data_IF_451233862372
#
_entry.id   IF_451233862372
#
_cell.length_a   1.000
_cell.length_b   1.000
_cell.length_c   1.000
_cell.angle_alpha   90.00
_cell.angle_beta   90.00
_cell.angle_gamma   90.00
#
_symmetry.space_group_name_H-M   'P 1'
#
loop_
_entity.id
_entity.type
_entity.pdbx_description
1 polymer ?
#
# COMPACT_ATOMS: atom_id res chain seq x y z
N UNK A 1 16.29 20.54 11.56
CA UNK A 1 17.05 19.39 10.59
C UNK A 1 15.43 18.86 9.87
N UNK A 2 15.94 18.65 8.10
CA UNK A 2 15.05 17.83 7.83
C UNK A 2 15.01 16.70 7.76
N UNK A 3 13.85 15.97 7.54
CA UNK A 3 13.99 14.46 7.99
C UNK A 3 14.69 13.73 6.58
N UNK A 4 14.31 14.89 5.42
CA UNK A 4 14.41 13.88 4.05
C UNK A 4 16.07 13.51 4.03
N UNK A 5 17.05 13.35 5.19
CA UNK A 5 18.31 12.39 5.22
C UNK A 5 17.73 11.34 4.94
N UNK A 6 16.89 10.26 5.48
CA UNK A 6 16.45 9.16 5.25
C UNK A 6 16.55 8.78 3.80
N UNK A 7 15.95 10.02 2.71
CA UNK A 7 15.81 9.77 1.58
C UNK A 7 17.20 9.98 0.36
N UNK A 8 18.01 10.41 0.93
CA UNK A 8 19.46 11.18 0.38
C UNK A 8 19.74 9.93 -0.91
N UNK A 9 19.42 8.97 -0.67
CA UNK A 9 20.22 7.76 -1.76
C UNK A 9 18.92 7.72 -2.92
N UNK A 10 17.73 8.21 -2.61
CA UNK A 10 16.57 8.50 -3.50
C UNK A 10 16.61 9.73 -4.82
N UNK A 11 16.41 9.37 -5.87
CA UNK A 11 16.31 10.70 -6.71
C UNK A 11 15.01 11.16 -6.82
N UNK A 12 14.52 12.66 -6.26
CA UNK A 12 13.64 13.20 -5.86
C UNK A 12 12.93 13.74 -7.35
N UNK A 13 12.21 13.80 -7.55
CA UNK A 13 11.50 14.36 -8.53
C UNK A 13 9.82 14.70 -8.29
N UNK A 14 9.25 15.63 -9.48
CA UNK A 14 7.77 15.92 -9.17
C UNK A 14 6.84 15.51 -10.18
N UNK A 15 6.03 14.76 -10.12
CA UNK A 15 4.51 14.35 -11.04
C UNK A 15 3.44 15.17 -11.03
N UNK A 16 2.78 15.39 -12.12
CA UNK A 16 1.57 16.16 -12.34
C UNK A 16 0.46 15.38 -13.28
N UNK A 17 -0.14 14.98 -12.47
CA UNK A 17 -1.71 14.35 -13.74
C UNK A 17 -2.53 15.74 -14.33
N UNK A 18 -2.32 16.73 -14.18
CA UNK A 18 -2.78 17.81 -14.51
C UNK A 18 -4.15 18.18 -13.47
N UNK A 19 -4.33 17.13 -12.12
CA UNK A 19 -5.06 17.82 -11.38
C UNK A 19 -4.69 17.59 -9.84
N UNK A 20 -3.18 16.82 -9.90
CA UNK A 20 -2.59 17.10 -8.65
C UNK A 20 -0.73 16.92 -8.94
N UNK A 21 0.09 17.73 -8.33
CA UNK A 21 1.18 17.68 -8.42
C UNK A 21 2.01 17.00 -6.55
N UNK A 22 2.54 16.15 -6.93
CA UNK A 22 2.74 15.22 -5.81
C UNK A 22 4.87 14.86 -5.51
N UNK A 23 5.81 15.19 -5.39
CA UNK A 23 6.88 14.69 -5.13
C UNK A 23 6.89 12.85 -4.69
N UNK A 24 7.79 12.47 -5.59
CA UNK A 24 7.88 11.12 -6.21
C UNK A 24 9.38 10.88 -5.92
N UNK A 25 9.85 10.24 -4.65
CA UNK A 25 11.16 9.45 -4.55
C UNK A 25 11.36 8.14 -5.19
N UNK A 26 12.49 8.24 -6.03
CA UNK A 26 12.80 6.54 -6.66
C UNK A 26 14.14 6.42 -6.45
N UNK A 27 14.48 4.66 -6.49
CA UNK A 27 15.53 4.08 -5.65
C UNK A 27 15.59 2.49 -6.81
N UNK A 28 16.96 2.51 -7.03
CA UNK A 28 17.14 1.20 -7.83
C UNK A 28 16.84 0.68 -9.11
N UNK A 29 16.83 -0.64 -10.08
CA UNK A 29 16.94 -0.55 -11.03
C UNK A 29 15.84 -1.79 -11.49
N UNK A 30 15.82 -2.25 -12.47
CA UNK A 30 14.70 -3.51 -12.79
C UNK A 30 12.88 -2.23 -12.87
N UNK A 31 11.92 -3.69 -13.11
CA UNK A 31 10.22 -3.04 -12.68
C UNK A 31 9.82 -2.58 -12.03
N UNK A 32 9.20 -1.67 -12.12
CA UNK A 32 8.78 -0.59 -11.25
C UNK A 32 7.80 -1.14 -10.12
N UNK A 33 7.75 -0.68 -8.75
CA UNK A 33 6.99 -0.84 -8.05
C UNK A 33 6.92 -0.04 -7.21
N UNK A 34 5.64 0.73 -6.87
CA UNK A 34 5.03 1.76 -6.54
C UNK A 34 4.68 1.45 -5.11
N UNK A 35 5.38 1.89 -3.67
CA UNK A 35 4.85 2.12 -2.55
C UNK A 35 4.39 3.37 -2.16
N UNK A 36 3.18 2.99 -1.49
CA UNK A 36 2.11 3.91 -1.23
C UNK A 36 2.15 3.48 0.48
N UNK A 37 2.71 4.90 0.99
CA UNK A 37 2.72 4.77 2.64
C UNK A 37 1.60 4.71 3.33
N UNK A 38 2.31 4.42 4.88
CA UNK A 38 0.64 4.35 5.91
C UNK A 38 1.07 6.00 6.52
N UNK A 39 0.35 6.14 7.52
CA UNK A 39 0.40 7.09 8.23
C UNK A 39 1.68 6.85 9.08
N UNK A 40 2.33 8.11 9.65
CA UNK A 40 2.17 9.11 9.80
C UNK A 40 2.51 9.95 8.24
N UNK A 41 2.86 9.06 7.20
CA UNK A 41 3.51 9.54 6.16
C UNK A 41 4.81 8.62 5.49
N UNK A 42 5.38 9.35 4.35
CA UNK A 42 6.66 8.51 4.48
C UNK A 42 7.88 8.54 5.37
N UNK A 43 7.71 7.83 6.59
CA UNK A 43 8.79 7.50 7.59
C UNK A 43 9.78 5.84 7.01
N UNK A 44 10.59 5.96 8.07
CA UNK A 44 11.77 5.36 7.77
C UNK A 44 11.29 4.06 7.56
N UNK A 45 10.55 3.31 8.51
CA UNK A 45 10.05 2.15 8.30
C UNK A 45 9.40 2.07 7.02
N UNK A 46 8.49 3.04 6.03
CA UNK A 46 8.00 2.82 4.82
C UNK A 46 9.64 2.91 3.91
N UNK A 47 10.17 3.33 4.00
CA UNK A 47 11.84 3.52 3.40
C UNK A 47 12.62 2.52 3.49
N UNK A 48 12.46 1.63 4.50
CA UNK A 48 13.31 0.63 4.54
C UNK A 48 12.80 -0.54 3.93
N UNK A 49 11.44 -0.68 3.68
CA UNK A 49 10.61 -1.73 3.03
C UNK A 49 10.72 -1.41 1.49
N UNK A 50 11.01 0.08 1.32
CA UNK A 50 11.18 0.30 -0.30
C UNK A 50 12.43 0.01 -0.62
N UNK A 51 13.06 0.36 0.61
CA UNK A 51 15.13 0.05 0.15
C UNK A 51 15.16 -1.65 -0.54
N UNK A 52 14.36 -2.24 0.74
CA UNK A 52 14.56 -4.00 0.83
C UNK A 52 13.84 -4.17 -0.72
N UNK A 53 12.66 -3.66 -1.08
CA UNK A 53 12.28 -3.82 -2.73
C UNK A 53 13.47 -3.57 -3.56
N UNK A 54 14.09 -2.24 -3.64
CA UNK A 54 15.25 -2.23 -4.23
C UNK A 54 15.89 -2.78 -4.64
N UNK A 55 16.89 -3.58 -3.65
CA UNK A 55 17.99 -4.01 -3.38
C UNK A 55 17.32 -5.65 -3.80
N UNK A 56 16.63 -5.66 -4.20
CA UNK A 56 16.00 -6.92 -4.68
C UNK A 56 15.69 -6.95 -6.48
N UNK A 57 16.16 -6.20 -6.77
CA UNK A 57 16.38 -5.89 -8.65
C UNK A 57 15.12 -4.98 -8.84
N UNK A 58 14.34 -4.00 -7.98
CA UNK A 58 13.20 -3.41 -8.81
C UNK A 58 13.44 -2.05 -8.40
N UNK A 59 12.86 -1.37 -9.01
CA UNK A 59 12.75 -0.08 -8.99
C UNK A 59 11.88 0.76 -8.14
N UNK A 60 12.16 1.32 -7.03
CA UNK A 60 10.28 1.86 -6.20
C UNK A 60 10.48 3.44 -6.55
N UNK A 61 9.00 3.35 -6.70
CA UNK A 61 8.47 4.94 -7.11
C UNK A 61 7.67 5.00 -5.35
N UNK A 62 8.18 5.88 -4.96
CA UNK A 62 7.84 6.06 -3.28
C UNK A 62 7.13 7.75 -3.47
N UNK A 63 5.45 8.11 -3.90
CA UNK A 63 4.84 9.30 -4.08
C UNK A 63 4.38 9.50 -2.03
N UNK A 64 4.74 11.31 -1.87
CA UNK A 64 4.51 11.68 -0.61
C UNK A 64 3.25 11.94 -1.04
N UNK A 65 2.21 11.21 -0.89
CA UNK A 65 0.97 12.06 -0.84
C UNK A 65 0.37 12.43 0.53
N UNK A 66 1.08 12.19 1.42
CA UNK A 66 0.35 13.23 2.67
C UNK A 66 2.07 13.16 4.17
N UNK A 67 1.69 14.12 4.86
CA UNK A 67 2.96 14.30 6.00
C UNK A 67 4.26 14.91 5.28
N UNK A 68 5.16 14.83 5.94
CA UNK A 68 6.82 15.08 5.62
C UNK A 68 7.68 14.05 5.53
N UNK A 69 7.97 13.71 4.38
CA UNK A 69 8.99 12.41 4.49
C UNK A 69 10.01 12.36 5.21
N UNK A 70 10.41 11.29 5.66
CA UNK A 70 11.30 11.20 6.38
C UNK A 70 10.98 11.12 8.07
N UNK A 71 9.99 11.57 7.91
CA UNK A 71 9.62 11.66 9.83
C UNK A 71 8.85 10.92 9.96
N UNK A 72 9.84 10.67 11.50
CA UNK A 72 9.70 9.62 12.14
C UNK A 72 8.15 8.64 12.80
N UNK A 73 7.80 7.98 12.95
CA UNK A 73 6.24 6.96 12.92
C UNK A 73 5.85 7.87 14.73
N UNK A 74 6.88 7.93 15.06
CA UNK A 74 6.76 7.93 17.09
C UNK A 74 6.69 9.27 17.09
N UNK A 75 6.48 10.21 16.26
CA UNK A 75 6.82 12.11 16.59
C UNK A 75 5.41 12.35 16.68
N UNK A 76 5.04 12.78 18.18
CA UNK A 76 3.71 13.10 18.90
C UNK A 76 2.89 13.95 17.88
N UNK A 77 3.23 14.83 17.54
CA UNK A 77 2.39 15.76 16.87
C UNK A 77 1.98 15.41 15.60
N UNK A 78 2.21 14.35 14.71
CA UNK A 78 1.97 13.30 13.58
C UNK A 78 0.10 13.17 13.34
N UNK A 79 0.05 12.08 14.46
CA UNK A 79 -1.47 11.58 13.62
C UNK A 79 -2.36 11.80 13.83
N UNK A 80 -3.21 13.02 15.17
CA UNK A 80 -3.81 13.40 15.29
C UNK A 80 -4.64 14.85 14.22
N UNK A 81 -3.26 15.42 13.76
CA UNK A 81 -3.34 16.65 13.37
C UNK A 81 -3.40 16.38 11.94
N UNK A 82 -2.85 15.25 11.50
CA UNK A 82 -3.04 14.31 10.21
C UNK A 82 -4.56 13.71 9.72
N UNK A 83 -4.93 13.02 10.72
CA UNK A 83 -5.88 12.83 10.54
C UNK A 83 -7.17 13.20 10.29
N UNK A 84 -7.00 14.99 10.88
CA UNK A 84 -8.06 15.84 11.10
C UNK A 84 -7.92 16.35 9.29
N UNK A 85 -6.69 16.81 9.45
CA UNK A 85 -6.34 17.25 7.81
C UNK A 85 -6.55 16.10 6.70
N UNK A 86 -6.37 14.99 6.41
CA UNK A 86 -6.57 14.43 5.25
C UNK A 86 -8.29 14.05 5.58
N UNK A 87 -9.18 13.87 6.64
CA UNK A 87 -10.41 13.48 6.18
C UNK A 87 -10.89 15.09 5.93
N UNK A 88 -10.89 15.95 5.39
CA UNK A 88 -11.22 17.16 5.03
C UNK A 88 -10.59 17.10 3.84
N UNK A 89 -9.37 16.59 3.15
CA UNK A 89 -8.87 16.63 1.83
C UNK A 89 -9.62 15.77 0.57
N UNK A 90 -10.34 16.36 -0.31
CA UNK A 90 -11.06 16.14 -1.19
C UNK A 90 -10.31 14.78 -2.09
N UNK A 91 -9.12 14.81 -1.78
CA UNK A 91 -8.90 13.55 -2.51
C UNK A 91 -8.76 12.40 -1.80
N UNK A 92 -9.38 12.18 -0.55
CA UNK A 92 -9.08 11.15 -0.05
C UNK A 92 -10.56 10.60 0.22
N UNK A 93 -11.25 9.48 0.11
CA UNK A 93 -12.66 9.24 0.14
C UNK A 93 -12.68 8.54 1.48
N UNK A 94 -12.50 8.99 2.72
CA UNK A 94 -11.68 8.35 3.83
C UNK A 94 -13.07 7.43 4.21
N UNK A 95 -14.26 7.79 4.60
CA UNK A 95 -15.84 7.39 4.92
C UNK A 95 -16.36 7.10 3.93
N UNK A 96 -16.02 7.05 2.53
CA UNK A 96 -16.56 6.22 1.87
C UNK A 96 -16.57 4.49 1.30
N UNK A 97 -18.09 3.59 1.36
CA UNK A 97 -17.70 1.96 1.42
C UNK A 97 -17.85 1.53 0.06
N UNK A 98 -17.88 2.63 -0.96
CA UNK A 98 -18.61 1.83 -2.62
C UNK A 98 -17.75 2.58 -3.85
N UNK A 99 -16.80 3.59 -2.97
CA UNK A 99 -16.12 4.49 -3.96
C UNK A 99 -14.21 4.32 -3.45
N UNK A 100 -13.23 4.45 -4.17
CA UNK A 100 -12.00 4.47 -3.94
C UNK A 100 -11.40 6.30 -3.83
N UNK A 101 -10.41 6.36 -3.70
CA UNK A 101 -10.21 7.85 -3.50
C UNK A 101 -9.61 8.41 -4.29
N UNK A 102 -10.21 9.87 -5.26
CA UNK A 102 -9.99 10.38 -6.01
C UNK A 102 -8.73 10.41 -6.56
N UNK A 103 -7.39 10.49 -5.36
CA UNK A 103 -5.89 10.54 -5.72
C UNK A 103 -5.47 9.11 -6.28
N UNK A 104 -6.56 7.91 -6.43
CA UNK A 104 -6.01 6.80 -7.30
C UNK A 104 -5.98 7.23 -8.31
N UNK A 105 -6.56 7.90 -9.28
CA UNK A 105 -6.54 8.70 -10.60
C UNK A 105 -5.06 8.77 -10.82
N UNK A 106 -4.33 9.55 -10.18
CA UNK A 106 -3.25 10.19 -9.68
C UNK A 106 -2.27 8.85 -9.85
N UNK A 107 -2.55 8.01 -9.01
CA UNK A 107 -1.57 6.72 -8.83
C UNK A 107 -1.53 5.65 -9.87
N UNK A 108 -3.06 5.97 -10.88
CA UNK A 108 -2.81 5.26 -12.04
C UNK A 108 -1.76 6.00 -13.55
N UNK A 109 -1.84 6.71 -13.23
CA UNK A 109 -0.91 7.70 -14.34
C UNK A 109 0.51 7.71 -13.66
N UNK A 110 0.69 7.72 -12.63
CA UNK A 110 2.20 7.20 -11.91
C UNK A 110 2.71 6.18 -12.26
N UNK A 111 1.92 4.86 -12.53
CA UNK A 111 2.12 3.49 -12.76
C UNK A 111 2.36 3.49 -14.25
N UNK A 112 1.64 4.09 -14.96
CA UNK A 112 2.01 4.16 -16.46
C UNK A 112 3.23 4.70 -17.16
N UNK A 113 3.45 5.60 -16.36
CA UNK A 113 4.94 6.58 -16.26
C UNK A 113 5.77 5.57 -15.95
N UNK A 114 5.62 5.26 -14.39
CA UNK A 114 6.73 3.89 -14.22
C UNK A 114 6.90 2.99 -15.07
N UNK A 115 5.91 2.26 -15.42
CA UNK A 115 6.11 0.89 -16.56
C UNK A 115 6.79 1.61 -17.47
N UNK A 116 6.56 2.28 -18.31
CA UNK A 116 6.54 3.33 -19.45
C UNK A 116 8.43 3.42 -19.20
N UNK A 117 8.56 3.88 -18.11
CA UNK A 117 10.42 4.07 -17.65
C UNK A 117 11.28 2.71 -17.76
N UNK A 118 10.48 2.07 -16.71
CA UNK A 118 11.29 0.98 -16.16
C UNK A 118 11.04 -0.37 -17.10
N UNK A 119 10.01 -0.53 -18.04
CA UNK A 119 9.58 -1.76 -18.65
C UNK A 119 9.16 -3.07 -17.61
N UNK A 120 9.79 -4.09 -18.32
CA UNK A 120 9.16 -5.36 -17.42
C UNK A 120 7.51 -5.68 -17.78
N UNK A 121 7.02 -6.81 -17.24
CA UNK A 121 6.05 -7.19 -17.25
C UNK A 121 4.47 -6.41 -17.09
N UNK A 122 4.84 -5.74 -16.14
CA UNK A 122 4.15 -4.23 -15.46
C UNK A 122 4.89 -3.83 -14.20
N UNK A 123 3.70 -3.10 -13.20
CA UNK A 123 3.70 -2.24 -12.17
C UNK A 123 3.58 -3.30 -10.73
N UNK A 124 4.43 -3.54 -9.60
CA UNK A 124 3.56 -3.99 -8.46
C UNK A 124 3.05 -2.14 -7.83
N UNK A 125 2.33 -2.82 -7.19
CA UNK A 125 1.77 -1.36 -6.05
C UNK A 125 1.55 -2.16 -4.64
N UNK A 126 1.88 -1.76 -4.22
CA UNK A 126 1.84 -2.18 -2.25
C UNK A 126 0.74 -0.98 -1.76
N UNK A 127 0.18 -1.04 -1.20
CA UNK A 127 -0.54 0.08 -0.35
C UNK A 127 -0.50 -0.31 0.93
N UNK A 128 -0.05 0.30 2.24
CA UNK A 128 0.10 0.20 3.24
C UNK A 128 -1.27 1.26 4.37
N UNK A 129 -2.26 0.65 5.35
CA UNK A 129 -2.56 1.06 6.45
C UNK A 129 -3.90 2.14 5.32
N UNK A 130 -3.73 3.37 5.52
CA UNK A 130 -4.53 4.40 4.85
C UNK A 130 -4.40 4.22 3.27
N UNK A 131 -3.72 3.55 2.85
CA UNK A 131 -3.63 3.82 1.24
C UNK A 131 -3.69 2.10 1.06
N UNK A 132 -3.84 0.87 1.88
CA UNK A 132 -4.11 -0.42 1.53
C UNK A 132 -4.63 -1.33 0.70
N UNK A 133 -6.46 -0.39 0.46
CA UNK A 133 -7.18 -0.78 -0.37
C UNK A 133 -6.79 -0.07 -1.95
N UNK A 134 -5.48 1.05 -2.21
CA UNK A 134 -5.63 2.12 -3.39
C UNK A 134 -4.74 0.95 -4.19
N UNK A 135 -3.87 -0.08 -3.34
CA UNK A 135 -3.59 -1.13 -5.23
C UNK A 135 -4.60 -2.32 -5.63
N UNK A 136 -5.52 -2.42 -5.04
CA UNK A 136 -6.68 -3.15 -5.65
C UNK A 136 -7.36 -2.40 -6.79
N UNK A 137 -7.47 -0.58 -6.25
CA UNK A 137 -8.41 0.16 -6.71
C UNK A 137 -7.12 0.69 -8.06
N UNK A 138 -6.03 0.09 -8.32
CA UNK A 138 -5.39 0.33 -8.96
C UNK A 138 -5.31 -0.30 -10.28
N UNK A 139 -5.98 -1.64 -10.36
CA UNK A 139 -5.89 -2.50 -11.35
C UNK A 139 -7.42 -2.25 -12.26
N UNK A 140 -7.82 -1.30 -12.47
CA UNK A 140 -8.55 -0.72 -13.76
C UNK A 140 -7.19 -0.23 -15.08
N UNK A 141 -5.93 0.01 -13.85
CA UNK A 141 -4.66 0.32 -14.98
C UNK A 141 -3.97 -0.83 -15.55
N UNK A 142 -4.20 -0.75 -16.72
CA UNK A 142 -3.09 -2.25 -16.94
C UNK A 142 -1.86 -2.79 -16.94
N UNK A 143 -1.02 -1.47 -16.60
CA UNK A 143 0.33 -1.56 -16.41
C UNK A 143 0.60 -2.15 -14.74
N UNK A 144 -0.69 -2.22 -14.00
CA UNK A 144 -0.64 -2.89 -12.47
C UNK A 144 -0.81 -4.30 -12.46
N UNK A 145 -0.22 -5.01 -12.35
CA UNK A 145 -0.06 -6.81 -12.34
C UNK A 145 0.19 -7.73 -11.16
N UNK A 146 0.52 -6.49 -10.00
CA UNK A 146 0.78 -7.42 -8.97
C UNK A 146 0.38 -6.33 -7.27
N UNK A 147 -0.45 -6.57 -7.16
CA UNK A 147 -1.85 -5.42 -6.19
C UNK A 147 -0.81 -6.18 -4.72
N UNK A 148 -0.82 -5.19 -4.10
CA UNK A 148 -0.70 -6.30 -2.59
C UNK A 148 -1.30 -4.99 -1.09
N UNK A 149 -2.04 -5.81 -0.71
CA UNK A 149 -2.57 -4.74 0.80
C UNK A 149 -2.14 -4.88 1.54
N UNK A 150 -1.29 -4.22 2.25
CA UNK A 150 -1.00 -4.48 3.70
C UNK A 150 -1.62 -3.72 4.72
N UNK A 151 -2.20 -4.21 5.90
CA UNK A 151 -3.22 -3.79 6.64
C UNK A 151 -4.66 -2.77 6.23
N UNK A 152 -5.00 -3.33 5.17
CA UNK A 152 -5.85 -1.98 4.32
C UNK A 152 -6.74 -1.21 5.59
N UNK A 153 -7.07 0.00 6.05
CA UNK A 153 -7.76 0.49 6.62
C UNK A 153 -8.80 1.05 6.77
N UNK A 154 -9.41 1.30 5.20
CA UNK A 154 -10.15 2.30 4.90
C UNK A 154 -11.35 1.65 4.44
N UNK A 155 -12.54 2.16 4.51
CA UNK A 155 -12.96 2.69 4.88
C UNK A 155 -12.99 2.72 6.41
N UNK A 156 -12.71 4.20 7.54
CA UNK A 156 -12.44 4.41 8.58
C UNK A 156 -13.64 4.11 8.86
N UNK A 157 -13.74 3.80 10.30
CA UNK A 157 -15.17 3.90 11.27
C UNK A 157 -15.32 2.26 11.78
N UNK A 158 -14.94 1.71 12.36
CA UNK A 158 -15.11 0.57 13.37
C UNK A 158 -16.76 0.90 14.12
N UNK A 159 -17.36 -0.52 13.93
CA UNK A 159 -19.17 -0.21 14.51
C UNK A 159 -20.36 -0.31 13.92
N UNK A 160 -20.13 -0.05 12.42
CA UNK A 160 -21.28 -0.20 11.53
C UNK A 160 -20.71 -1.63 11.13
N UNK A 161 -21.55 -2.86 10.70
CA UNK A 161 -21.19 -3.35 9.91
C UNK A 161 -21.04 -3.83 8.30
N UNK A 162 -21.31 -2.76 8.00
CA UNK A 162 -21.49 -2.23 6.83
C UNK A 162 -20.05 -1.86 6.70
N UNK A 163 -19.56 -1.02 7.20
CA UNK A 163 -17.68 -0.39 6.87
C UNK A 163 -17.02 -1.37 7.06
N UNK A 164 -17.05 -2.32 8.30
CA UNK A 164 -16.23 -3.45 8.51
C UNK A 164 -16.43 -4.55 7.50
N UNK A 165 -17.54 -4.53 6.29
CA UNK A 165 -16.47 -5.65 5.24
C UNK A 165 -16.90 -4.91 4.30
N UNK A 166 -17.16 -3.64 4.17
CA UNK A 166 -16.49 -2.85 2.76
C UNK A 166 -15.08 -2.37 2.64
N UNK A 167 -14.71 -2.44 1.47
CA UNK A 167 -13.24 -2.88 0.60
C UNK A 167 -12.90 -1.78 0.27
N UNK A 168 -13.60 -0.43 0.19
CA UNK A 168 -12.95 0.66 -0.22
C UNK A 168 -12.61 1.43 -1.91
N UNK A 169 -13.19 0.31 -2.54
CA UNK A 169 -13.41 0.19 -3.61
C UNK A 169 -14.83 0.19 -4.61
N UNK A 170 -14.79 0.62 -5.64
CA UNK A 170 -16.25 0.63 -6.29
C UNK A 170 -16.50 -0.56 -6.84
N UNK A 171 -17.79 -1.04 -7.39
CA UNK A 171 -18.23 -1.79 -7.98
C UNK A 171 -18.04 -2.63 -9.01
N UNK A 172 -17.61 -0.83 -9.91
CA UNK A 172 -16.87 -1.29 -11.14
C UNK A 172 -15.37 -1.64 -10.89
N UNK A 173 -14.79 -1.23 -10.15
CA UNK A 173 -13.04 -1.03 -9.98
C UNK A 173 -13.27 -2.67 -9.57
N UNK A 174 -13.99 -3.33 -8.76
CA UNK A 174 -14.25 -5.04 -8.57
C UNK A 174 -14.18 -5.45 -9.58
N UNK A 175 -15.35 -5.39 -10.52
CA UNK A 175 -15.48 -6.09 -11.66
C UNK A 175 -14.40 -6.05 -12.43
N UNK A 176 -13.77 -5.26 -12.53
CA UNK A 176 -12.50 -5.00 -13.27
C UNK A 176 -11.34 -5.93 -13.23
N UNK A 177 -11.26 -6.17 -12.02
CA UNK A 177 -10.37 -6.76 -11.24
C UNK A 177 -10.59 -8.15 -11.21
N UNK A 178 -11.45 -8.37 -11.15
CA UNK A 178 -12.15 -10.01 -10.95
C UNK A 178 -12.07 -10.18 -12.57
N UNK A 179 -11.92 -9.77 -13.80
CA UNK A 179 -11.93 -9.91 -14.82
C UNK A 179 -10.65 -10.32 -15.00
N UNK A 180 -9.45 -8.87 -15.25
CA UNK A 180 -8.17 -8.81 -15.03
C UNK A 180 -7.52 -10.44 -14.98
N UNK A 181 -8.22 -10.50 -13.13
CA UNK A 181 -7.40 -12.09 -12.38
C UNK A 181 -7.99 -12.84 -13.46
N UNK A 182 -8.70 -13.15 -14.11
CA UNK A 182 -9.44 -14.37 -14.87
C UNK A 182 -8.66 -14.29 -15.94
N UNK A 183 -8.44 -13.43 -16.78
CA UNK A 183 -8.09 -13.33 -18.04
C UNK A 183 -6.52 -13.27 -18.29
N UNK A 184 -5.89 -12.63 -17.14
CA UNK A 184 -4.82 -12.60 -17.37
C UNK A 184 -3.78 -13.32 -16.21
N UNK A 185 -4.84 -14.26 -15.67
CA UNK A 185 -4.13 -14.90 -14.69
C UNK A 185 -3.23 -14.22 -13.20
N UNK A 186 -3.90 -13.26 -13.15
CA UNK A 186 -3.24 -12.35 -11.81
C UNK A 186 -3.77 -12.49 -10.65
N UNK A 187 -3.66 -11.90 -9.47
CA UNK A 187 -3.28 -12.36 -8.20
C UNK A 187 -3.17 -11.15 -7.38
N UNK A 188 -3.51 -10.81 -6.21
CA UNK A 188 -3.07 -10.34 -5.28
C UNK A 188 -3.07 -11.06 -3.82
N UNK A 189 -2.21 -10.30 -3.05
CA UNK A 189 -1.54 -10.48 -1.73
C UNK A 189 -2.29 -9.64 -0.36
N UNK A 190 -2.80 -9.95 0.52
CA UNK A 190 -3.39 -8.92 1.51
C UNK A 190 -3.20 -10.11 2.84
N UNK A 191 -2.36 -8.45 3.49
CA UNK A 191 -1.61 -8.71 5.02
C UNK A 191 -2.31 -7.96 6.07
N UNK A 192 -2.25 -9.18 7.11
CA UNK A 192 -2.80 -8.25 8.71
C UNK A 192 -2.17 -8.58 9.86
N UNK A 193 -2.42 -8.54 11.04
CA UNK A 193 -2.47 -9.01 11.98
C UNK A 193 -4.12 -9.35 12.30
N UNK A 194 -4.38 -10.90 13.09
CA UNK A 194 -5.17 -11.05 13.43
C UNK A 194 -5.61 -9.99 14.83
N UNK A 195 -6.74 -10.01 14.64
CA UNK A 195 -7.99 -8.93 16.29
C UNK A 195 -6.99 -7.69 15.60
N UNK A 196 -6.82 -6.88 14.84
CA UNK A 196 -6.23 -5.59 14.13
C UNK A 196 -7.41 -5.03 14.15
N UNK A 197 -7.60 -3.74 15.05
CA UNK A 197 -9.08 -3.42 15.09
C UNK A 197 -9.39 -2.50 14.08
N UNK A 198 -7.79 -1.97 13.08
CA UNK A 198 -8.11 -1.17 11.82
C UNK A 198 -8.56 -2.03 10.33
N UNK A 199 -8.13 -3.47 10.90
CA UNK A 199 -8.58 -3.65 9.18
C UNK A 199 -9.70 -5.05 10.24
N UNK A 200 -10.82 -5.25 10.16
CA UNK A 200 -12.08 -6.26 10.62
C UNK A 200 -11.72 -7.11 10.00
N UNK A 201 -12.06 -8.66 10.82
CA UNK A 201 -11.93 -9.80 10.08
C UNK A 201 -13.46 -9.84 8.61
N UNK A 202 -14.52 -8.86 8.87
CA UNK A 202 -15.07 -9.17 7.94
C UNK A 202 -14.79 -8.12 6.71
N UNK A 203 -13.63 -7.46 6.60
CA UNK A 203 -13.01 -7.58 5.44
C UNK A 203 -12.29 -8.13 4.47
N UNK A 204 -11.25 -8.55 5.58
CA UNK A 204 -10.79 -10.19 4.62
C UNK A 204 -11.63 -11.14 4.20
N UNK A 205 -12.64 -11.14 5.22
CA UNK A 205 -13.60 -12.34 4.38
C UNK A 205 -14.45 -11.44 3.21
N UNK A 206 -14.68 -10.36 3.30
CA UNK A 206 -15.16 -9.91 1.77
C UNK A 206 -14.47 -9.94 0.35
N UNK A 207 -12.82 -9.88 0.86
CA UNK A 207 -11.67 -9.85 0.18
C UNK A 207 -11.94 -11.62 -0.49
N UNK A 208 -11.81 -12.64 0.46
CA UNK A 208 -12.15 -13.76 0.27
C UNK A 208 -13.05 -14.15 -0.64
N UNK A 209 -14.40 -14.16 -0.44
CA UNK A 209 -16.09 -13.79 -1.10
C UNK A 209 -15.93 -13.59 -2.10
N UNK A 210 -15.48 -11.84 -2.74
CA UNK A 210 -15.12 -11.63 -4.23
C UNK A 210 -13.97 -12.28 -4.72
N UNK A 211 -13.22 -12.56 -4.35
CA UNK A 211 -11.59 -12.82 -5.42
C UNK A 211 -11.16 -14.36 -5.36
N UNK A 212 -11.88 -15.15 -4.51
CA UNK A 212 -11.49 -16.52 -4.20
C UNK A 212 -9.91 -16.65 -3.77
N UNK A 213 -9.98 -18.19 -4.99
CA UNK A 213 -8.40 -18.18 -4.72
C UNK A 213 -7.32 -17.13 -5.38
N UNK A 214 -7.69 -15.83 -6.00
CA UNK A 214 -7.25 -14.78 -6.60
C UNK A 214 -6.47 -14.11 -5.53
N UNK A 215 -7.08 -14.17 -3.88
CA UNK A 215 -6.49 -13.75 -2.77
C UNK A 215 -5.63 -14.44 -1.98
N UNK A 216 -4.32 -14.19 -2.12
CA UNK A 216 -3.53 -14.80 -0.54
C UNK A 216 -3.54 -14.30 0.44
N UNK A 217 -4.25 -14.59 1.50
CA UNK A 217 -4.28 -13.86 2.85
C UNK A 217 -3.51 -14.64 3.86
N UNK A 218 -2.36 -13.45 3.85
CA UNK A 218 -1.23 -13.66 4.71
C UNK A 218 -1.69 -12.83 6.50
N UNK A 219 -2.26 -13.51 6.86
CA UNK A 219 -2.81 -13.76 8.73
C UNK A 219 -1.78 -13.71 10.10
N UNK A 220 -1.27 -12.68 9.85
CA UNK A 220 -0.27 -13.13 11.72
C UNK A 220 -0.87 -13.11 12.61
N UNK A 221 -0.16 -13.82 13.26
CA UNK A 221 -0.64 -13.85 14.71
C UNK A 221 0.32 -12.53 15.86
N UNK A 222 -0.82 -11.61 17.09
CA UNK A 222 0.07 -10.64 17.09
C UNK A 222 1.22 -10.76 17.59
N UNK A 223 0.93 -12.33 18.26
CA UNK A 223 2.44 -12.23 19.10
C UNK A 223 4.10 -12.62 18.52
N UNK A 224 3.53 -12.39 16.80
CA UNK A 224 4.51 -12.74 16.26
C UNK A 224 5.14 -11.30 15.36
N UNK A 225 4.64 -10.25 16.10
CA UNK A 225 5.22 -8.55 15.81
C UNK A 225 6.46 -8.42 15.99
N UNK A 226 7.03 -7.44 15.90
CA UNK A 226 8.25 -7.03 16.36
C UNK A 226 8.16 -6.61 17.84
N UNK A 227 8.79 -7.49 18.71
CA UNK A 227 8.97 -6.60 19.80
C UNK A 227 9.36 -5.33 20.31
N UNK A 228 8.12 -4.80 21.48
CA UNK A 228 8.57 -2.86 21.49
C UNK A 228 8.03 -2.18 20.11
N UNK A 229 7.63 -2.63 19.37
CA UNK A 229 6.58 -2.28 18.05
C UNK A 229 5.32 -1.28 18.67
N UNK A 230 4.29 -1.06 17.71
CA UNK A 230 2.64 -1.00 18.27
C UNK A 230 2.42 -1.96 19.67
N UNK A 231 1.63 -1.19 20.69
CA UNK A 231 0.99 -2.49 21.26
C UNK A 231 -0.28 -2.92 20.85
N UNK A 232 -1.09 -2.67 20.35
CA UNK A 232 -1.98 -3.67 18.98
C UNK A 232 -0.89 -3.60 18.12
N UNK A 233 -0.40 -4.83 17.13
CA UNK A 233 0.37 -4.89 16.00
C UNK A 233 -0.68 -4.29 14.92
N UNK A 234 0.07 -3.59 13.80
CA UNK A 234 -0.70 -3.30 12.90
C UNK A 234 0.11 -2.89 11.26
N UNK A 235 1.16 -2.54 11.39
CA UNK A 235 2.12 -2.31 10.18
C UNK A 235 2.70 -3.46 10.13
N UNK A 236 2.27 -4.52 9.37
CA UNK A 236 3.12 -5.78 8.66
C UNK A 236 4.17 -5.55 8.60
N UNK A 237 4.28 -5.21 7.67
CA UNK A 237 5.96 -4.25 6.22
C UNK A 237 6.81 -3.60 6.80
N UNK A 238 6.55 -2.74 8.09
CA UNK A 238 7.13 -1.65 8.52
C UNK A 238 7.47 -2.03 9.81
N UNK A 239 6.76 -1.21 10.67
CA UNK A 239 6.51 -0.96 12.42
C UNK A 239 6.99 -2.52 13.12
N UNK A 240 5.56 -3.07 12.78
CA UNK A 240 5.84 -4.50 13.45
C UNK A 240 6.72 -5.05 12.76
N UNK A 241 7.28 -5.27 11.73
CA UNK A 241 8.38 -5.80 10.84
C UNK A 241 9.50 -6.74 11.85
N UNK A 242 9.34 -7.82 12.24
CA UNK A 242 10.45 -8.69 13.11
C UNK A 242 11.21 -9.16 11.99
N UNK A 243 12.12 -9.16 12.64
CA UNK A 243 13.90 -9.97 11.98
C UNK A 243 13.77 -11.08 11.79
N UNK A 244 12.44 -11.78 12.31
CA UNK A 244 12.30 -13.49 11.99
C UNK A 244 11.37 -13.58 12.10
N UNK A 245 10.78 -14.99 11.61
CA UNK A 245 9.55 -15.40 11.47
C UNK A 245 8.20 -15.08 10.90
N UNK A 246 6.98 -15.07 10.78
CA UNK A 246 5.59 -15.14 10.37
C UNK A 246 5.65 -13.20 9.65
N UNK A 247 6.07 -12.60 10.40
CA UNK A 247 6.33 -10.80 9.76
C UNK A 247 7.09 -10.78 8.49
N UNK A 248 8.42 -11.83 8.94
CA UNK A 248 9.52 -11.85 8.09
C UNK A 248 9.34 -12.29 6.77
N UNK A 249 8.72 -13.46 6.94
CA UNK A 249 8.42 -14.24 5.67
C UNK A 249 7.06 -14.05 4.85
N UNK A 250 5.92 -12.71 5.80
CA UNK A 250 5.35 -12.12 4.83
C UNK A 250 6.27 -10.79 3.93
N UNK A 251 6.90 -10.50 4.18
CA UNK A 251 7.81 -9.11 3.52
C UNK A 251 8.39 -10.09 2.58
N UNK A 252 9.35 -11.66 2.42
CA UNK A 252 9.74 -12.09 1.59
C UNK A 252 8.89 -12.29 0.67
N UNK A 253 7.79 -12.88 1.21
CA UNK A 253 6.69 -13.14 0.19
C UNK A 253 6.01 -12.48 -0.56
N UNK A 254 6.32 -11.22 -0.31
CA UNK A 254 5.46 -9.96 -1.16
C UNK A 254 6.72 -9.32 -2.05
N UNK A 255 8.16 -9.18 -1.29
CA UNK A 255 8.96 -9.56 -3.07
C UNK A 255 9.51 -10.26 -3.74
N UNK A 256 9.02 -11.57 -3.44
CA UNK A 256 9.02 -12.65 -4.22
C UNK A 256 7.84 -12.23 -5.37
N UNK A 257 6.65 -12.23 -4.95
CA UNK A 257 5.93 -11.69 -5.29
C UNK A 257 5.55 -10.51 -6.47
N UNK A 258 6.53 -9.35 -6.35
CA UNK A 258 6.88 -8.49 -6.84
C UNK A 258 7.59 -8.90 -7.94
N UNK A 259 8.68 -9.75 -7.84
CA UNK A 259 9.47 -10.05 -8.77
C UNK A 259 8.98 -11.13 -9.98
N UNK A 260 7.95 -12.35 -9.69
CA UNK A 260 7.39 -12.74 -10.13
C UNK A 260 6.16 -12.28 -11.19
N UNK A 261 5.66 -11.49 -11.08
CA UNK A 261 4.99 -10.21 -11.90
C UNK A 261 5.19 -9.51 -12.28
N UNK A 262 6.34 -8.77 -12.01
CA UNK A 262 6.75 -7.46 -12.66
C UNK A 262 7.93 -8.05 -13.48
N UNK A 263 8.55 -9.53 -13.37
CA UNK A 263 9.41 -10.19 -14.38
C UNK A 263 10.81 -9.58 -13.62
N UNK A 264 10.92 -9.23 -13.07
CA UNK A 264 12.82 -8.46 -12.62
C UNK A 264 13.41 -9.96 -11.90
#
# INVERSE_FOLDING_TARGET
MSYEAALSDYEKSTFDDGRWTRTVYTRGAGPAVIVMHEMPGLHPGVIAFADRVAAAGMTVYCPNLFGEAGRPASHPLGIATMIGGICIRREFNVWATDKSSPIVDWLRALARKAHAECGGKGVGAVGMCFTGGFALAMMTEPAVVAPVLSQPSLPLGGGSPERAQAIGVSPAEISCAKRRFAEEDLSMIGLRFFGDPHVPDARFATYRREFGDKFEAIEIDPKDARPGGLKNPHSVLTINLADTGPTRAADERVIAFFKERTGA
#
